data_IF_736183112884
#
_entry.id   IF_736183112884
#
_cell.length_a   1.000
_cell.length_b   1.000
_cell.length_c   1.000
_cell.angle_alpha   90.00
_cell.angle_beta   90.00
_cell.angle_gamma   90.00
#
_symmetry.space_group_name_H-M   'P 1'
#
loop_
_entity.id
_entity.type
_entity.pdbx_description
1 polymer ?
#
# COMPACT_ATOMS: atom_id res chain seq x y z
N UNK A 1 -11.67 -62.02 -43.37
CA UNK A 1 -10.49 -60.61 -42.84
C UNK A 1 -11.43 -59.53 -42.66
N UNK A 2 -11.49 -58.65 -41.41
CA UNK A 2 -12.04 -57.94 -41.09
C UNK A 2 -14.08 -57.68 -40.69
N UNK A 3 -14.57 -58.36 -39.59
CA UNK A 3 -15.97 -58.21 -39.11
C UNK A 3 -15.94 -56.90 -38.86
N UNK A 4 -16.92 -55.77 -39.16
CA UNK A 4 -17.36 -54.72 -38.82
C UNK A 4 -18.90 -54.95 -38.14
N UNK A 5 -18.48 -54.55 -36.11
CA UNK A 5 -19.42 -54.62 -35.64
C UNK A 5 -20.56 -53.44 -35.61
N UNK A 6 -21.68 -53.36 -35.60
CA UNK A 6 -22.26 -52.58 -35.26
C UNK A 6 -22.58 -51.65 -34.24
N UNK A 7 -22.27 -50.68 -33.32
CA UNK A 7 -22.51 -50.38 -32.22
C UNK A 7 -23.91 -49.94 -31.28
N UNK A 8 -24.68 -50.42 -30.48
CA UNK A 8 -26.40 -50.58 -30.31
C UNK A 8 -25.87 -48.67 -29.46
N UNK A 9 -27.69 -48.78 -30.40
CA UNK A 9 -28.48 -47.34 -30.15
C UNK A 9 -29.35 -47.95 -28.73
N UNK A 10 -29.08 -47.37 -28.23
CA UNK A 10 -29.41 -47.03 -26.92
C UNK A 10 -29.32 -45.70 -26.14
N UNK A 11 -30.75 -44.80 -26.73
CA UNK A 11 -30.80 -43.59 -26.22
C UNK A 11 -31.23 -43.47 -24.67
N UNK A 12 -30.73 -42.90 -23.72
CA UNK A 12 -31.44 -43.19 -22.36
C UNK A 12 -32.75 -41.98 -22.52
N UNK A 13 -33.72 -42.67 -21.84
CA UNK A 13 -35.09 -41.85 -21.49
C UNK A 13 -34.31 -40.63 -20.79
N UNK A 14 -34.91 -39.39 -21.04
CA UNK A 14 -34.40 -38.57 -19.80
C UNK A 14 -35.53 -38.40 -18.81
N UNK A 15 -35.09 -38.97 -17.21
CA UNK A 15 -35.61 -38.69 -15.96
C UNK A 15 -35.47 -37.26 -15.93
N UNK A 16 -36.67 -36.50 -15.19
CA UNK A 16 -36.58 -35.41 -14.78
C UNK A 16 -35.90 -35.03 -13.73
N UNK A 17 -34.48 -34.00 -13.91
CA UNK A 17 -33.72 -33.44 -13.07
C UNK A 17 -34.51 -32.38 -12.07
N UNK A 18 -34.63 -33.04 -10.90
CA UNK A 18 -35.19 -32.19 -9.91
C UNK A 18 -34.28 -30.59 -9.78
N UNK A 19 -34.95 -29.59 -10.30
CA UNK A 19 -33.94 -28.26 -9.77
C UNK A 19 -33.38 -27.99 -8.49
N UNK A 20 -32.77 -27.94 -7.89
CA UNK A 20 -31.91 -27.44 -6.77
C UNK A 20 -32.47 -26.32 -6.57
N UNK A 21 -32.90 -25.33 -5.49
CA UNK A 21 -33.36 -24.57 -4.70
C UNK A 21 -32.10 -24.22 -4.11
N UNK A 22 -31.72 -23.36 -4.22
CA UNK A 22 -30.71 -22.69 -3.60
C UNK A 22 -31.35 -22.51 -2.07
N UNK A 23 -30.78 -22.98 -1.00
CA UNK A 23 -30.30 -22.93 0.00
C UNK A 23 -29.74 -21.68 0.39
N UNK A 24 -30.11 -20.88 1.15
CA UNK A 24 -29.48 -19.35 1.63
C UNK A 24 -28.01 -19.74 2.15
N UNK A 25 -27.02 -19.95 1.89
CA UNK A 25 -25.58 -19.94 2.80
C UNK A 25 -25.38 -18.99 3.89
N UNK A 26 -25.33 -19.47 4.72
CA UNK A 26 -25.63 -19.17 6.26
C UNK A 26 -24.20 -18.28 5.98
N UNK A 27 -23.96 -16.45 6.54
CA UNK A 27 -23.00 -15.66 6.16
C UNK A 27 -22.43 -16.28 7.71
N UNK A 28 -21.15 -16.59 7.03
CA UNK A 28 -20.18 -17.21 8.03
C UNK A 28 -19.69 -16.13 8.47
N UNK A 29 -19.56 -15.62 9.97
CA UNK A 29 -18.47 -14.55 10.25
C UNK A 29 -17.58 -14.31 10.20
N UNK A 30 -17.16 -13.02 9.16
CA UNK A 30 -15.82 -12.93 8.94
C UNK A 30 -14.41 -13.04 9.96
N UNK A 31 -14.82 -12.65 11.38
CA UNK A 31 -13.35 -13.21 12.26
C UNK A 31 -13.20 -14.61 12.37
N UNK A 32 -14.77 -14.96 11.95
CA UNK A 32 -14.60 -16.82 12.05
C UNK A 32 -13.71 -17.29 10.78
N UNK A 33 -13.67 -16.62 9.53
CA UNK A 33 -13.47 -16.88 8.42
C UNK A 33 -11.84 -16.64 8.32
N UNK A 34 -11.64 -15.43 8.71
CA UNK A 34 -10.29 -14.76 8.97
C UNK A 34 -9.06 -16.13 10.03
N UNK A 35 -9.96 -16.75 10.81
CA UNK A 35 -9.25 -17.64 11.65
C UNK A 35 -8.74 -18.98 11.02
N UNK A 36 -9.50 -19.38 9.58
CA UNK A 36 -9.16 -20.13 8.74
C UNK A 36 -8.53 -19.74 7.88
N UNK A 37 -8.21 -19.14 7.59
CA UNK A 37 -7.62 -18.09 6.53
C UNK A 37 -6.19 -18.14 6.69
N UNK A 38 -5.94 -17.65 8.34
CA UNK A 38 -4.78 -17.85 8.90
C UNK A 38 -4.36 -18.28 10.04
N UNK A 39 -3.67 -19.22 10.16
CA UNK A 39 -3.33 -20.08 11.86
C UNK A 39 -3.36 -18.88 12.18
N UNK A 40 -2.85 -18.80 13.91
CA UNK A 40 -2.28 -18.31 15.35
C UNK A 40 -0.67 -18.41 14.72
N UNK A 41 -0.10 -19.46 14.20
CA UNK A 41 1.75 -19.54 13.86
C UNK A 41 1.85 -18.80 12.81
N UNK A 42 1.10 -18.63 11.76
CA UNK A 42 1.68 -17.89 10.78
C UNK A 42 0.84 -16.63 10.91
N UNK A 43 0.61 -15.41 11.86
CA UNK A 43 -0.05 -14.60 11.98
C UNK A 43 1.64 -13.75 12.79
N UNK A 44 1.56 -12.89 12.11
CA UNK A 44 2.95 -11.88 12.12
C UNK A 44 2.86 -11.35 13.73
N UNK A 45 4.27 -11.64 14.40
CA UNK A 45 3.93 -11.18 15.63
C UNK A 45 3.82 -9.49 16.56
N UNK A 46 2.88 -9.14 17.12
CA UNK A 46 3.54 -7.60 17.75
C UNK A 46 4.18 -7.85 18.84
N UNK A 47 4.67 -8.34 19.45
CA UNK A 47 5.68 -8.76 20.26
C UNK A 47 7.25 -8.54 20.19
N UNK A 48 7.19 -8.74 18.14
CA UNK A 48 8.42 -8.72 18.16
C UNK A 48 8.33 -7.95 16.80
N UNK A 49 8.89 -6.49 16.47
CA UNK A 49 8.14 -5.85 15.20
C UNK A 49 9.50 -5.65 13.96
N UNK A 50 9.40 -5.99 12.79
CA UNK A 50 10.11 -5.54 12.18
C UNK A 50 10.88 -6.73 11.04
N UNK A 51 10.80 -6.32 10.03
CA UNK A 51 10.81 -7.36 8.67
C UNK A 51 12.09 -8.45 9.10
N UNK A 52 13.92 -7.07 9.49
CA UNK A 52 14.63 -7.98 9.49
C UNK A 52 15.27 -8.34 11.05
N UNK A 53 15.58 -9.75 11.17
CA UNK A 53 15.89 -10.26 12.18
C UNK A 53 17.57 -10.52 12.25
N UNK A 54 18.35 -10.97 13.78
CA UNK A 54 19.65 -10.29 13.90
C UNK A 54 20.66 -11.65 12.84
N UNK A 55 19.85 -12.51 12.78
CA UNK A 55 20.80 -13.48 11.54
C UNK A 55 20.70 -12.86 10.09
N UNK A 56 20.12 -11.63 10.00
CA UNK A 56 20.04 -11.27 8.59
C UNK A 56 21.04 -9.80 8.62
N UNK A 57 21.41 -9.46 9.38
CA UNK A 57 21.83 -8.16 10.10
C UNK A 57 21.07 -7.44 10.58
N UNK A 58 19.77 -7.66 11.12
CA UNK A 58 19.26 -6.83 12.46
C UNK A 58 19.73 -6.20 13.70
N UNK A 59 19.21 -5.28 14.76
CA UNK A 59 19.80 -5.34 15.53
C UNK A 59 19.36 -6.44 16.51
N UNK A 60 19.88 -6.63 18.01
CA UNK A 60 19.12 -7.66 19.00
C UNK A 60 18.02 -7.53 19.16
N UNK A 61 16.75 -7.95 19.49
CA UNK A 61 15.87 -8.19 20.13
C UNK A 61 15.30 -7.07 21.39
N UNK A 62 16.79 -6.25 21.92
CA UNK A 62 16.19 -5.56 23.05
C UNK A 62 17.42 -4.35 22.76
N UNK A 63 17.71 -3.68 21.64
CA UNK A 63 18.28 -2.95 20.78
C UNK A 63 17.84 -1.59 21.75
N UNK A 64 16.94 -1.87 21.79
CA UNK A 64 15.86 -0.18 22.71
C UNK A 64 16.29 -0.26 24.32
N UNK A 65 16.84 -1.42 24.66
CA UNK A 65 16.45 -1.68 26.16
C UNK A 65 15.32 -1.26 26.82
N UNK A 66 15.69 -0.83 28.24
CA UNK A 66 14.68 -0.40 28.57
C UNK A 66 13.38 1.09 28.60
N UNK A 67 13.71 1.53 27.34
CA UNK A 67 13.16 2.70 26.97
C UNK A 67 11.71 2.41 26.94
N UNK A 68 11.11 3.83 27.29
CA UNK A 68 9.46 3.68 27.41
C UNK A 68 9.50 3.82 25.85
N UNK A 69 7.89 2.96 25.35
CA UNK A 69 7.20 3.10 24.07
C UNK A 69 6.97 4.48 23.70
N UNK A 70 6.03 5.41 24.50
CA UNK A 70 6.09 6.84 24.05
C UNK A 70 7.06 7.69 24.24
N UNK A 71 8.07 7.31 25.19
CA UNK A 71 9.44 8.56 24.59
C UNK A 71 10.17 8.01 23.55
N UNK A 72 9.94 6.80 23.06
CA UNK A 72 10.60 6.46 21.39
C UNK A 72 10.14 6.81 20.55
N UNK A 73 8.52 7.04 20.57
CA UNK A 73 7.59 7.22 19.25
C UNK A 73 7.91 8.85 19.45
N UNK A 74 7.78 9.52 20.66
CA UNK A 74 8.13 11.08 20.44
C UNK A 74 9.18 11.31 20.33
N UNK A 75 10.56 10.53 20.42
CA UNK A 75 11.44 10.88 19.79
C UNK A 75 11.59 10.65 18.17
N UNK A 76 11.12 9.67 17.65
CA UNK A 76 11.10 9.36 16.42
C UNK A 76 10.21 10.39 15.67
N UNK A 77 9.31 10.95 16.04
CA UNK A 77 8.40 11.97 15.50
C UNK A 77 9.69 13.44 15.42
N UNK A 78 10.03 13.96 16.44
CA UNK A 78 10.88 14.75 16.71
C UNK A 78 12.41 14.66 16.35
N UNK A 79 12.86 13.53 15.62
CA UNK A 79 13.87 13.53 14.67
C UNK A 79 13.93 14.14 13.59
N UNK A 80 14.88 15.55 13.15
CA UNK A 80 14.98 15.88 12.10
C UNK A 80 15.57 15.28 10.62
N UNK A 81 14.64 14.54 9.73
CA UNK A 81 15.27 14.25 8.56
C UNK A 81 15.07 15.34 7.05
N UNK A 82 15.85 14.80 6.35
CA UNK A 82 17.02 14.23 6.17
C UNK A 82 18.01 14.58 7.37
N UNK A 83 18.92 12.92 7.73
CA UNK A 83 19.99 13.04 8.30
C UNK A 83 21.46 13.61 7.48
N UNK A 84 22.17 14.50 8.52
CA UNK A 84 23.25 15.47 7.64
C UNK A 84 24.00 14.21 7.41
N UNK A 85 24.03 13.21 8.29
CA UNK A 85 25.37 12.04 8.33
C UNK A 85 24.78 10.83 7.79
N UNK A 86 25.64 10.34 6.36
CA UNK A 86 25.50 9.13 5.87
C UNK A 86 25.24 7.65 6.34
N UNK A 87 26.27 8.03 7.25
CA UNK A 87 26.79 6.60 7.97
C UNK A 87 25.35 6.79 9.17
N UNK A 88 25.58 7.96 9.61
CA UNK A 88 24.38 8.17 10.98
C UNK A 88 22.87 7.78 10.11
N UNK A 89 22.82 8.18 8.81
CA UNK A 89 21.17 7.45 8.01
C UNK A 89 21.47 5.73 7.63
N UNK A 90 22.58 5.39 7.24
CA UNK A 90 22.76 4.23 7.53
C UNK A 90 21.90 2.85 8.69
N UNK A 91 22.70 4.05 9.35
CA UNK A 91 22.45 2.76 11.12
C UNK A 91 20.88 3.33 11.64
N UNK A 92 20.78 4.25 11.38
CA UNK A 92 18.93 4.60 11.96
C UNK A 92 18.21 3.90 10.89
N UNK A 93 18.16 4.01 9.86
CA UNK A 93 17.61 2.59 8.90
C UNK A 93 17.85 1.96 9.40
N UNK A 94 18.79 0.86 9.79
CA UNK A 94 19.12 -0.06 9.85
C UNK A 94 18.50 -0.61 11.15
N UNK A 95 18.26 0.36 12.16
CA UNK A 95 17.53 0.53 13.59
C UNK A 95 16.35 0.61 13.37
N UNK A 96 15.44 0.88 12.48
CA UNK A 96 14.32 0.95 12.42
C UNK A 96 13.55 0.19 11.99
N UNK A 97 14.32 -0.46 10.82
CA UNK A 97 13.98 -1.76 9.95
C UNK A 97 14.45 -3.18 10.97
N UNK A 98 14.97 -3.36 11.96
CA UNK A 98 15.44 -4.31 12.81
C UNK A 98 13.96 -4.45 13.20
N UNK A 99 13.88 -6.19 13.50
CA UNK A 99 13.21 -6.94 14.01
C UNK A 99 13.21 -6.70 15.74
N UNK A 100 12.41 -5.75 16.69
CA UNK A 100 12.77 -5.78 18.11
C UNK A 100 11.69 -6.00 18.38
N UNK A 101 12.17 -5.83 19.78
CA UNK A 101 10.75 -5.87 21.10
C UNK A 101 9.62 -4.56 20.66
N UNK A 102 8.61 -5.28 20.88
CA UNK A 102 7.64 -3.88 21.06
C UNK A 102 7.83 -3.06 22.00
N UNK A 103 8.11 -1.77 22.79
CA UNK A 103 8.38 -1.29 23.54
C UNK A 103 7.12 -1.01 24.80
N UNK A 104 7.21 -1.07 26.06
CA UNK A 104 6.49 -1.01 27.07
C UNK A 104 5.90 0.26 27.02
N UNK A 105 3.78 -0.01 26.57
CA UNK A 105 3.15 1.51 27.10
C UNK A 105 2.74 1.98 25.07
N UNK A 106 3.44 1.07 23.96
CA UNK A 106 2.98 1.49 22.65
C UNK A 106 2.47 -0.04 22.02
N UNK A 107 0.90 -0.07 21.33
CA UNK A 107 1.14 -1.19 20.33
C UNK A 107 2.44 -1.15 19.39
N UNK A 108 2.32 -2.37 19.11
CA UNK A 108 3.72 -3.40 17.91
C UNK A 108 3.02 -2.22 16.35
N UNK A 109 2.14 -2.03 16.40
CA UNK A 109 1.57 -1.66 14.87
C UNK A 109 1.77 -0.02 14.99
N UNK A 110 1.63 0.74 16.11
CA UNK A 110 1.88 2.09 16.09
C UNK A 110 2.95 2.30 16.17
N UNK A 111 4.34 0.95 17.16
CA UNK A 111 5.65 1.49 17.08
C UNK A 111 5.98 1.30 15.52
N UNK A 112 5.48 0.24 14.61
CA UNK A 112 5.45 -0.13 13.48
C UNK A 112 5.48 1.38 12.39
N UNK A 113 4.34 2.02 12.91
CA UNK A 113 4.25 3.05 12.46
C UNK A 113 5.06 4.81 12.50
N UNK A 114 5.17 4.32 13.86
CA UNK A 114 6.59 5.72 13.74
C UNK A 114 7.94 5.71 13.54
N UNK A 115 8.43 3.90 13.31
CA UNK A 115 9.58 3.74 12.52
C UNK A 115 9.30 3.77 10.74
N UNK A 116 8.58 3.49 10.54
CA UNK A 116 7.25 3.84 8.82
C UNK A 116 7.67 5.15 8.64
N UNK A 117 6.98 6.35 9.58
CA UNK A 117 7.03 7.41 9.42
C UNK A 117 8.15 8.04 9.33
N UNK A 118 9.34 8.05 10.12
CA UNK A 118 10.56 8.40 10.15
C UNK A 118 11.15 8.18 9.30
N UNK A 119 11.32 6.76 8.83
CA UNK A 119 12.08 6.16 7.56
C UNK A 119 11.23 7.04 6.21
N UNK A 120 10.01 7.18 5.90
CA UNK A 120 9.62 7.99 5.30
C UNK A 120 10.21 9.44 4.85
N UNK A 121 10.57 10.10 6.02
CA UNK A 121 11.13 11.32 6.05
C UNK A 121 12.06 11.61 5.69
N UNK A 122 13.01 10.21 5.91
CA UNK A 122 14.25 9.86 5.63
C UNK A 122 14.58 9.72 4.25
N UNK A 123 13.50 9.47 3.51
CA UNK A 123 13.41 8.95 1.83
C UNK A 123 13.71 7.29 1.68
N UNK A 124 13.75 6.77 2.84
CA UNK A 124 13.58 5.31 2.55
C UNK A 124 12.36 4.52 2.21
N UNK A 125 11.39 4.90 1.55
CA UNK A 125 10.30 4.38 0.88
C UNK A 125 10.21 2.77 1.08
N UNK A 126 10.62 2.23 0.17
CA UNK A 126 10.91 0.85 0.26
C UNK A 126 11.20 0.15 1.55
N UNK A 127 11.98 0.13 2.85
CA UNK A 127 12.18 0.47 3.94
C UNK A 127 10.93 0.47 4.85
N UNK A 128 10.54 1.42 4.53
CA UNK A 128 9.44 1.78 5.33
C UNK A 128 8.38 0.82 5.12
N UNK A 129 7.87 0.43 3.98
CA UNK A 129 7.57 -0.69 2.77
C UNK A 129 7.04 -1.99 4.17
N UNK A 130 8.39 -2.62 3.93
CA UNK A 130 8.88 -3.56 4.55
C UNK A 130 8.70 -4.04 6.02
N UNK A 131 8.81 -2.20 6.70
CA UNK A 131 8.12 -2.30 8.07
C UNK A 131 6.58 -2.17 8.75
N UNK A 132 6.27 -1.53 7.59
CA UNK A 132 4.77 -1.69 7.37
C UNK A 132 3.70 -2.91 7.52
N UNK A 133 4.49 -3.56 6.30
CA UNK A 133 4.02 -4.71 6.19
C UNK A 133 4.59 -6.14 6.54
N UNK A 134 5.20 -5.77 8.00
CA UNK A 134 5.22 -6.64 8.46
C UNK A 134 4.51 -6.78 9.49
N UNK A 135 3.04 -5.92 9.92
CA UNK A 135 2.11 -5.94 10.28
C UNK A 135 1.16 -6.82 9.35
N UNK A 136 0.12 -7.64 10.24
CA UNK A 136 -0.71 -8.68 9.47
C UNK A 136 -2.24 -7.01 9.43
N UNK A 137 -2.74 -7.10 8.01
CA UNK A 137 -3.65 -5.81 7.95
C UNK A 137 -4.72 -6.11 9.02
N UNK A 138 -4.81 -7.69 9.36
CA UNK A 138 -6.46 -7.46 10.54
C UNK A 138 -5.85 -6.17 11.62
N UNK A 139 -4.41 -6.19 11.73
CA UNK A 139 -3.57 -5.50 13.23
C UNK A 139 -3.50 -3.94 12.85
N UNK A 140 -4.22 -3.80 11.82
CA UNK A 140 -3.41 -2.28 11.84
C UNK A 140 -4.07 -1.82 12.41
N UNK A 141 -3.24 -0.28 13.00
CA UNK A 141 -4.00 0.95 13.48
C UNK A 141 -4.95 1.77 12.98
N UNK A 142 -5.38 2.88 13.42
CA UNK A 142 -5.95 3.75 12.38
C UNK A 142 -4.39 5.04 12.07
N UNK A 143 -3.20 4.82 12.71
CA UNK A 143 -2.23 5.31 12.84
C UNK A 143 -1.48 5.23 12.01
N UNK A 144 -1.26 3.10 11.95
CA UNK A 144 -0.59 2.89 10.86
C UNK A 144 -0.94 2.63 9.46
N UNK A 145 -2.50 2.73 9.15
CA UNK A 145 -3.20 3.03 8.13
C UNK A 145 -3.13 4.11 7.65
N UNK A 146 -2.59 5.51 8.03
CA UNK A 146 -1.76 7.16 7.52
C UNK A 146 -0.70 6.72 6.84
N UNK A 147 0.12 6.26 7.70
CA UNK A 147 1.33 5.80 7.56
C UNK A 147 1.38 4.69 6.16
N UNK A 148 0.53 3.43 5.87
CA UNK A 148 0.61 3.14 4.90
C UNK A 148 0.26 3.47 3.69
N UNK A 149 -0.65 4.20 3.88
CA UNK A 149 -1.32 5.29 2.32
C UNK A 149 0.27 6.01 1.66
N UNK A 150 0.55 6.67 2.82
CA UNK A 150 1.87 7.42 2.37
C UNK A 150 3.03 6.33 1.69
N UNK A 151 3.61 4.98 2.65
CA UNK A 151 4.32 4.55 1.87
C UNK A 151 3.99 3.75 0.97
N UNK A 152 3.13 3.62 0.32
CA UNK A 152 2.04 3.38 -1.11
C UNK A 152 2.37 4.30 -1.81
N UNK A 153 2.01 5.24 -1.58
CA UNK A 153 2.38 6.69 -2.51
C UNK A 153 3.97 7.15 -2.61
N UNK A 154 4.96 6.87 -1.56
CA UNK A 154 6.14 7.49 -1.36
C UNK A 154 6.55 6.33 -2.16
N UNK A 155 6.53 4.70 -2.56
CA UNK A 155 7.03 3.95 -4.16
C UNK A 155 5.99 3.73 -4.73
N UNK A 156 5.32 5.18 -5.44
CA UNK A 156 4.74 4.85 -6.57
C UNK A 156 3.66 3.77 -7.08
N UNK A 157 3.32 2.73 -5.80
CA UNK A 157 2.37 2.42 -5.97
C UNK A 157 0.84 2.25 -5.19
N UNK A 158 -0.11 2.89 -6.03
CA UNK A 158 -1.39 2.55 -5.70
C UNK A 158 -2.42 1.32 -5.17
N UNK A 159 -1.59 0.03 -5.88
CA UNK A 159 -1.98 -1.02 -5.78
C UNK A 159 -1.29 -1.64 -4.42
N UNK A 160 -0.73 -1.31 -3.64
CA UNK A 160 -0.41 -1.54 -2.76
C UNK A 160 -1.90 -0.99 -1.31
N UNK A 161 -2.41 -0.18 -1.88
CA UNK A 161 -3.59 0.61 -1.09
C UNK A 161 -4.76 -1.07 -1.06
N UNK A 162 -4.99 -1.65 -2.09
CA UNK A 162 -5.95 -2.09 -2.40
C UNK A 162 -6.53 -3.31 -1.13
N UNK A 163 -5.77 -4.66 -0.23
CA UNK A 163 -5.73 -4.90 0.32
C UNK A 163 -6.18 -4.19 1.93
N UNK A 164 -6.27 -2.61 1.83
CA UNK A 164 -6.06 -2.30 3.15
C UNK A 164 -7.39 -0.95 3.11
N UNK A 165 -7.92 -0.76 1.29
CA UNK A 165 -8.85 -0.17 1.09
C UNK A 165 -9.97 0.34 2.11
N UNK A 166 -10.87 -0.44 2.42
CA UNK A 166 -12.02 -1.04 3.06
C UNK A 166 -11.71 -0.91 4.16
N UNK A 167 -10.84 -1.31 5.56
CA UNK A 167 -10.61 -1.19 6.60
C UNK A 167 -9.99 0.22 6.85
N UNK A 168 -9.24 0.92 6.22
CA UNK A 168 -8.79 1.59 6.35
C UNK A 168 -9.44 3.33 5.85
N UNK A 169 -10.20 3.05 5.20
CA UNK A 169 -12.00 4.15 5.12
C UNK A 169 -12.46 3.98 6.44
N UNK A 170 -12.79 2.68 6.97
CA UNK A 170 -13.62 2.32 8.21
C UNK A 170 -12.86 2.68 9.65
N UNK A 171 -11.80 2.60 9.30
CA UNK A 171 -10.72 2.84 10.73
C UNK A 171 -10.17 4.85 10.73
N UNK A 172 -10.36 5.36 9.06
CA UNK A 172 -9.43 6.41 9.47
C UNK A 172 -10.66 7.67 8.83
N UNK A 173 -11.69 7.19 8.62
CA UNK A 173 -12.92 8.04 7.82
C UNK A 173 -11.89 9.25 6.97
N UNK A 174 -10.72 8.66 6.12
CA UNK A 174 -9.76 10.20 4.98
C UNK A 174 -10.21 9.38 3.53
N UNK A 175 -10.71 10.99 3.33
CA UNK A 175 -11.07 10.57 1.89
C UNK A 175 -10.46 9.86 0.73
N UNK A 176 -8.49 10.14 1.34
CA UNK A 176 -7.77 9.10 0.21
C UNK A 176 -8.30 7.98 0.29
N UNK A 177 -8.82 7.31 1.26
CA UNK A 177 -9.26 5.81 1.54
C UNK A 177 -10.55 5.57 0.79
N UNK A 178 -11.48 6.61 0.54
CA UNK A 178 -12.57 6.10 -0.73
C UNK A 178 -12.11 6.67 -1.87
N UNK A 179 -11.15 7.31 -2.43
CA UNK A 179 -10.59 7.81 -3.72
C UNK A 179 -9.73 6.23 -3.93
N UNK A 180 -8.87 5.42 -3.20
CA UNK A 180 -8.35 4.20 -3.02
C UNK A 180 -9.44 3.37 -4.04
N UNK A 181 -10.30 2.99 -2.72
CA UNK A 181 -11.71 2.16 -3.50
C UNK A 181 -12.14 2.06 -4.88
N UNK A 182 -11.94 3.21 -5.28
CA UNK A 182 -11.77 3.70 -6.63
C UNK A 182 -10.93 3.04 -7.63
N UNK A 183 -9.92 3.29 -7.51
CA UNK A 183 -8.35 3.01 -7.92
C UNK A 183 -8.15 1.57 -7.97
N UNK A 184 -8.43 0.59 -6.62
CA UNK A 184 -8.61 -0.50 -6.61
C UNK A 184 -9.42 -1.38 -7.58
N UNK A 185 -11.27 -1.02 -7.55
CA UNK A 185 -11.50 -1.24 -8.54
C UNK A 185 -11.53 -1.43 -9.61
N UNK A 186 -10.62 -0.17 -10.14
CA UNK A 186 -10.64 -0.31 -11.25
C UNK A 186 -9.12 -1.64 -11.68
N UNK A 187 -8.14 -1.33 -10.88
CA UNK A 187 -7.09 -2.44 -10.71
C UNK A 187 -7.50 -3.70 -10.92
N UNK A 188 -8.38 -4.29 -10.37
CA UNK A 188 -8.91 -5.45 -10.37
C UNK A 188 -9.87 -6.08 -10.99
N UNK A 189 -10.08 -5.23 -12.36
CA UNK A 189 -10.46 -5.58 -13.51
C UNK A 189 -12.17 -5.20 -13.61
N UNK A 190 -12.94 -4.10 -12.70
CA UNK A 190 -14.34 -3.76 -12.44
C UNK A 190 -13.99 -2.45 -12.88
N UNK A 191 -14.14 -2.04 -14.34
CA UNK A 191 -13.85 -0.93 -14.54
C UNK A 191 -15.75 0.19 -14.34
N UNK A 192 -16.53 -0.36 -14.31
CA UNK A 192 -18.02 0.05 -14.50
C UNK A 192 -18.11 0.14 -13.06
N UNK A 193 -17.57 -0.26 -12.01
CA UNK A 193 -17.52 -0.19 -10.69
C UNK A 193 -16.99 0.81 -10.41
N UNK A 194 -15.55 1.02 -10.96
CA UNK A 194 -14.24 2.12 -10.49
C UNK A 194 -15.00 3.30 -11.54
N UNK A 195 -15.61 3.46 -12.83
CA UNK A 195 -16.21 4.70 -13.52
C UNK A 195 -17.34 5.01 -12.28
N UNK A 196 -18.73 4.50 -11.73
CA UNK A 196 -19.26 4.95 -10.91
C UNK A 196 -18.55 5.54 -9.34
N UNK A 197 -17.67 4.81 -8.53
CA UNK A 197 -17.05 5.45 -7.75
C UNK A 197 -16.74 6.95 -7.88
N UNK A 198 -15.65 6.86 -8.94
CA UNK A 198 -14.95 8.27 -9.43
C UNK A 198 -15.92 9.20 -9.29
N UNK A 199 -16.91 8.78 -10.12
CA UNK A 199 -18.10 9.82 -10.04
C UNK A 199 -19.06 10.03 -8.71
N UNK A 200 -19.13 9.38 -7.59
CA UNK A 200 -19.45 9.34 -6.54
C UNK A 200 -18.61 10.83 -5.67
N UNK A 201 -16.93 9.97 -6.03
CA UNK A 201 -15.76 11.16 -5.61
C UNK A 201 -16.40 12.41 -5.98
N UNK A 202 -16.28 12.96 -7.60
CA UNK A 202 -16.14 14.16 -8.12
C UNK A 202 -17.52 14.92 -7.40
N UNK A 203 -18.58 14.03 -7.54
CA UNK A 203 -20.18 14.49 -7.18
C UNK A 203 -20.00 15.26 -5.18
N UNK A 204 -19.29 14.17 -4.35
CA UNK A 204 -18.79 14.43 -2.77
C UNK A 204 -17.82 15.74 -3.19
N UNK A 205 -17.28 15.97 -3.99
CA UNK A 205 -16.19 16.85 -3.66
C UNK A 205 -14.46 16.14 -2.99
N UNK A 206 -14.43 15.06 -2.94
CA UNK A 206 -13.70 13.96 -2.17
C UNK A 206 -12.50 14.60 -2.73
N UNK A 207 -12.38 14.51 -4.34
CA UNK A 207 -10.88 14.99 -5.07
C UNK A 207 -11.29 15.57 -6.02
N UNK A 208 -10.67 16.71 -6.39
CA UNK A 208 -10.41 17.94 -7.45
C UNK A 208 -9.37 18.20 -7.85
N UNK A 209 -9.70 18.47 -9.54
CA UNK A 209 -8.44 19.09 -10.27
C UNK A 209 -7.64 17.83 -10.43
N UNK A 210 -6.25 18.29 -10.28
CA UNK A 210 -5.46 16.84 -10.63
C UNK A 210 -5.16 15.72 -10.07
N UNK A 211 -5.72 15.50 -8.62
CA UNK A 211 -5.75 14.82 -7.85
C UNK A 211 -6.82 13.51 -8.24
N UNK A 212 -7.57 14.10 -8.71
CA UNK A 212 -9.19 13.65 -9.10
C UNK A 212 -8.49 13.11 -10.60
N UNK A 213 -7.94 13.75 -11.61
CA UNK A 213 -7.09 13.30 -12.53
C UNK A 213 -6.10 11.98 -12.62
N UNK A 214 -5.09 12.40 -11.41
CA UNK A 214 -4.56 11.53 -11.10
C UNK A 214 -4.86 9.79 -10.90
N UNK A 215 -5.64 9.88 -9.73
CA UNK A 215 -6.28 9.15 -9.48
C UNK A 215 -7.56 8.17 -11.06
N UNK A 216 -8.29 9.26 -11.76
CA UNK A 216 -8.82 8.23 -12.79
C UNK A 216 -8.24 7.98 -14.13
N UNK A 217 -6.42 8.12 -14.25
CA UNK A 217 -5.44 7.71 -15.06
C UNK A 217 -5.10 6.31 -14.09
N UNK A 218 -5.09 6.15 -13.01
CA UNK A 218 -4.91 5.13 -12.43
C UNK A 218 -5.82 4.27 -12.18
N UNK A 219 -6.77 4.28 -12.15
CA UNK A 219 -8.11 3.70 -12.83
C UNK A 219 -8.03 3.46 -14.52
N UNK A 220 -7.94 4.08 -15.31
CA UNK A 220 -7.60 4.18 -16.81
C UNK A 220 -6.67 3.11 -17.17
N UNK A 221 -5.61 2.91 -16.17
CA UNK A 221 -4.10 2.11 -16.29
C UNK A 221 -4.62 0.48 -16.25
N UNK A 222 -5.86 0.11 -15.53
CA UNK A 222 -6.46 -1.03 -15.38
C UNK A 222 -6.73 -1.93 -16.62
N UNK A 223 -7.20 -3.24 -16.37
CA UNK A 223 -7.48 -3.94 -17.59
C UNK A 223 -8.82 -3.05 -17.59
N UNK A 224 -9.28 -3.31 -18.86
CA UNK A 224 -10.03 -2.48 -19.89
C UNK A 224 -10.47 -1.17 -19.59
N UNK A 225 -9.56 -0.60 -19.46
CA UNK A 225 -9.50 1.08 -18.61
C UNK A 225 -9.39 2.21 -20.12
N UNK A 226 -10.81 1.90 -20.31
CA UNK A 226 -10.74 2.92 -21.54
C UNK A 226 -10.62 4.19 -21.45
N UNK A 227 -10.07 4.69 -20.75
CA UNK A 227 -10.14 6.45 -20.12
C UNK A 227 -8.49 6.98 -19.99
N UNK A 228 -8.12 7.77 -21.91
CA UNK A 228 -6.87 8.22 -21.53
C UNK A 228 -7.20 9.57 -20.77
N UNK A 229 -6.68 10.13 -19.73
CA UNK A 229 -6.63 10.66 -18.67
C UNK A 229 -5.38 11.61 -19.24
N UNK A 230 -5.67 13.10 -20.12
CA UNK A 230 -4.55 14.18 -20.00
C UNK A 230 -4.37 14.66 -18.34
N UNK A 231 -3.66 14.57 -17.98
CA UNK A 231 -2.77 15.30 -16.80
C UNK A 231 -2.41 16.97 -17.08
N UNK A 232 -2.87 17.92 -16.18
CA UNK A 232 -2.74 19.28 -16.63
C UNK A 232 -1.98 19.50 -15.48
N UNK A 233 -0.68 20.24 -14.75
CA UNK A 233 -0.18 20.59 -14.35
C UNK A 233 -0.34 21.86 -14.10
N UNK A 234 -0.94 22.70 -14.80
CA UNK A 234 -1.31 24.33 -14.66
C UNK A 234 -1.64 24.83 -13.43
N UNK A 235 -1.18 25.66 -12.68
CA UNK A 235 -1.69 26.46 -11.63
C UNK A 235 -1.73 25.07 -10.18
N UNK A 236 -1.03 24.48 -10.22
CA UNK A 236 -0.30 23.39 -9.35
C UNK A 236 0.86 24.24 -8.33
N UNK A 237 0.51 24.13 -7.05
CA UNK A 237 2.00 24.67 -6.51
C UNK A 237 2.58 24.16 -5.30
N UNK A 238 1.96 22.88 -5.50
CA UNK A 238 2.85 21.67 -4.15
C UNK A 238 2.88 20.40 -4.80
N UNK A 239 3.74 19.79 -4.81
CA UNK A 239 4.05 18.24 -4.93
C UNK A 239 3.30 17.92 -3.73
N UNK A 240 2.14 16.72 -3.53
CA UNK A 240 2.05 16.31 -2.72
C UNK A 240 2.60 14.39 -2.58
N UNK A 241 2.07 13.64 -1.32
CA UNK A 241 3.11 12.45 -1.93
C UNK A 241 1.40 11.89 -2.74
N UNK A 242 0.61 12.08 -2.81
CA UNK A 242 -0.83 11.66 -3.39
C UNK A 242 -0.01 12.19 -5.15
N UNK A 243 0.19 13.72 -5.04
CA UNK A 243 0.28 13.90 -6.98
C UNK A 243 1.72 12.86 -7.32
N UNK A 244 3.19 13.24 -6.17
CA UNK A 244 4.27 12.29 -6.87
C UNK A 244 3.79 10.82 -6.70
N UNK A 245 3.24 9.57 -6.31
CA UNK A 245 2.83 8.61 -6.11
C UNK A 245 1.80 8.19 -7.23
N UNK A 246 0.97 8.87 -7.33
CA UNK A 246 0.15 8.81 -8.83
C UNK A 246 0.64 8.58 -9.73
N UNK A 247 0.95 10.13 -9.93
CA UNK A 247 1.92 10.41 -11.35
C UNK A 247 3.41 9.41 -11.74
N UNK A 248 3.86 8.70 -10.78
CA UNK A 248 4.75 8.39 -10.20
C UNK A 248 4.79 6.37 -10.96
N UNK A 249 3.20 6.31 -10.21
CA UNK A 249 2.83 5.12 -10.87
C UNK A 249 2.32 4.75 -12.59
N UNK A 250 1.58 6.04 -13.29
CA UNK A 250 1.25 5.92 -13.93
C UNK A 250 1.92 6.72 -15.40
N UNK A 251 3.24 6.56 -14.34
CA UNK A 251 4.60 7.47 -15.83
C UNK A 251 4.11 8.53 -15.93
N UNK A 252 3.95 9.74 -15.53
CA UNK A 252 3.52 10.79 -15.72
C UNK A 252 4.27 11.68 -15.25
N UNK A 253 5.21 12.42 -16.53
CA UNK A 253 6.13 13.29 -16.07
C UNK A 253 5.81 14.22 -14.80
N UNK A 254 6.62 14.58 -13.94
CA UNK A 254 5.98 15.79 -13.24
C UNK A 254 7.33 17.15 -13.83
N UNK A 255 6.81 18.30 -13.26
CA UNK A 255 7.10 19.39 -13.98
C UNK A 255 8.68 19.32 -12.78
N UNK A 256 9.82 19.75 -12.94
CA UNK A 256 11.11 19.83 -12.05
C UNK A 256 10.74 20.89 -11.45
N UNK A 257 9.75 21.89 -11.29
CA UNK A 257 9.52 23.15 -10.31
C UNK A 257 8.71 22.66 -9.28
N UNK A 258 7.95 21.48 -9.74
CA UNK A 258 7.10 20.77 -8.36
C UNK A 258 8.37 20.23 -7.45
N UNK A 259 8.94 19.82 -7.68
CA UNK A 259 9.90 19.02 -6.25
C UNK A 259 10.65 20.31 -5.53
N UNK A 260 10.88 21.44 -6.23
CA UNK A 260 11.24 22.27 -5.02
C UNK A 260 10.23 22.41 -3.94
N UNK A 261 8.70 22.32 -4.34
CA UNK A 261 7.68 22.56 -3.57
C UNK A 261 7.34 21.64 -2.21
N UNK A 262 8.18 20.40 -2.25
CA UNK A 262 7.90 19.47 -1.40
C UNK A 262 9.33 19.21 -0.92
N UNK A 263 9.28 18.37 0.26
CA UNK A 263 10.54 18.00 1.23
C UNK A 263 11.46 16.91 -0.08
N UNK A 264 12.72 17.17 0.55
CA UNK A 264 13.90 16.38 0.00
C UNK A 264 13.88 14.99 -0.12
N UNK A 265 12.76 14.45 0.46
CA UNK A 265 12.41 12.99 0.39
C UNK A 265 11.50 12.96 -0.65
N UNK A 266 11.11 13.51 -1.39
CA UNK A 266 10.04 13.18 -2.27
C UNK A 266 11.46 13.28 -3.96
N UNK A 267 12.61 13.69 -3.76
CA UNK A 267 13.11 13.38 -4.80
C UNK A 267 13.80 12.46 -4.49
N UNK A 268 14.04 11.94 -3.30
CA UNK A 268 14.96 10.30 -2.50
C UNK A 268 13.82 9.21 -3.46
N UNK A 269 12.90 9.34 -2.92
CA UNK A 269 11.54 8.72 -3.51
C UNK A 269 11.20 8.69 -4.76
N UNK A 270 11.53 9.35 -5.85
CA UNK A 270 11.52 9.32 -7.16
C UNK A 270 12.71 8.92 -7.56
N UNK A 271 13.89 9.02 -6.98
CA UNK A 271 15.05 8.01 -7.53
C UNK A 271 15.55 7.19 -7.59
N UNK A 272 14.68 6.12 -5.85
CA UNK A 272 14.70 5.00 -6.04
C UNK A 272 13.11 4.50 -6.61
N UNK A 273 12.35 4.87 -7.35
CA UNK A 273 11.11 4.43 -7.65
C UNK A 273 11.61 3.54 -9.43
N UNK A 274 11.22 2.02 -8.80
CA UNK A 274 11.19 1.10 -9.53
C UNK A 274 10.65 1.47 -11.04
N UNK A 275 9.75 2.40 -11.49
CA UNK A 275 8.42 2.29 -12.00
C UNK A 275 9.05 3.50 -13.00
N UNK A 276 9.99 4.28 -12.72
CA UNK A 276 10.48 5.43 -13.58
C UNK A 276 11.60 4.78 -14.35
N UNK A 277 11.67 5.38 -15.64
CA UNK A 277 12.90 5.07 -16.74
C UNK A 277 13.80 5.81 -15.67
N UNK A 278 15.63 4.79 -15.91
CA UNK A 278 16.64 5.24 -15.39
C UNK A 278 17.34 6.35 -15.51
N UNK A 279 16.95 6.89 -17.12
CA UNK A 279 17.31 8.06 -17.42
C UNK A 279 16.45 9.45 -16.52
N UNK A 280 15.10 9.73 -16.20
CA UNK A 280 14.52 10.17 -15.70
C UNK A 280 15.07 10.08 -13.91
N UNK A 281 15.17 9.12 -13.54
CA UNK A 281 15.62 9.23 -12.10
C UNK A 281 17.11 9.18 -11.91
N UNK A 282 17.84 9.01 -12.82
CA UNK A 282 19.37 9.41 -12.60
C UNK A 282 19.59 10.54 -12.02
N UNK A 283 19.22 11.46 -11.86
CA UNK A 283 19.80 12.89 -11.95
C UNK A 283 18.97 13.12 -9.84
N UNK A 284 17.98 11.94 -9.92
CA UNK A 284 17.79 12.60 -8.30
C UNK A 284 18.28 11.26 -7.28
N UNK A 285 18.98 10.40 -8.19
CA UNK A 285 19.73 8.82 -7.80
C UNK A 285 20.51 9.31 -6.68
N UNK A 286 21.42 10.31 -7.35
CA UNK A 286 22.39 10.60 -6.39
C UNK A 286 22.03 10.83 -4.63
N UNK A 287 21.44 12.00 -4.79
CA UNK A 287 20.75 12.19 -3.85
C UNK A 287 19.82 11.66 -3.01
N UNK A 288 19.49 10.44 -3.39
CA UNK A 288 18.93 9.41 -3.04
C UNK A 288 19.73 8.20 -2.20
N UNK A 289 20.90 8.31 -2.44
CA UNK A 289 21.78 7.16 -2.40
C UNK A 289 22.61 7.16 -0.97
#
# INVERSE_FOLDING_TARGET
MATVQPLPSSTPEASDSASPTPTATATIDPATLAQYEMPSFARRSLTEVGPIGTSEGGLAPDAFGAADGPYLEALMRRVAAPLPSRWLSILLRRTLVSRVTTPRGVGGADFAAERGWLLLRMGEAAAARAVVQAIDNGAYTPKLYQVAMNTALANGDPGELCPLADAGLAATRERGWTVAQAMCAGLSGNPNEAKSQIAAVRRRGLATGIDLQLAQKVVGAGPDGGQAVTIEWDGVDHLSAWRLGLATATNVAIPPALFDTAGRQALYWYGISPGISLTDRLPAAEAAA
#
